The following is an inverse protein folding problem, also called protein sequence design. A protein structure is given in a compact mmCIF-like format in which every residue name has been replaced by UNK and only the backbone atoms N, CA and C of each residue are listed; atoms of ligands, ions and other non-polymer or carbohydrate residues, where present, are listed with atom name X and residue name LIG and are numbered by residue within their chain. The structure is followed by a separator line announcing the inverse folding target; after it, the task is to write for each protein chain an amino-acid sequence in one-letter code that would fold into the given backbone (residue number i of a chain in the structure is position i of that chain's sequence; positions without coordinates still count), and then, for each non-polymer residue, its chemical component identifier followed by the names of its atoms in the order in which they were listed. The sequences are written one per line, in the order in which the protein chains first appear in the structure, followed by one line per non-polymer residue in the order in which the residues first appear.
data_IF_766330128694
#
_entry.id   IF_766330128694
#
_cell.length_a   1.000
_cell.length_b   1.000
_cell.length_c   1.000
_cell.angle_alpha   90.00
_cell.angle_beta   90.00
_cell.angle_gamma   90.00
#
_symmetry.space_group_name_H-M   'P 1'
#
loop_
_entity.id
_entity.type
_entity.pdbx_description
1 polymer ?
#
# COMPACT_ATOMS: atom_id res chain seq x y z
N UNK A 1 45.64 50.80 10.02
CA UNK A 1 46.27 49.84 10.26
C UNK A 1 45.35 48.85 11.37
N UNK A 2 44.71 49.85 11.73
CA UNK A 2 42.96 48.87 12.97
C UNK A 2 42.23 48.69 12.22
N UNK A 3 41.69 49.44 10.90
CA UNK A 3 40.96 48.63 10.66
C UNK A 3 41.19 47.00 9.92
N UNK A 4 42.38 47.07 9.33
CA UNK A 4 42.94 45.32 8.78
C UNK A 4 42.63 44.43 9.78
N UNK A 5 43.16 44.71 10.92
CA UNK A 5 42.77 43.77 12.17
C UNK A 5 41.21 43.34 12.57
N UNK A 6 40.71 44.60 12.34
CA UNK A 6 38.84 44.55 13.09
C UNK A 6 38.63 43.53 12.17
N UNK A 7 38.75 43.85 10.97
CA UNK A 7 38.43 42.64 9.54
C UNK A 7 38.68 41.70 9.52
N UNK A 8 40.07 40.94 9.69
CA UNK A 8 40.47 39.69 10.34
C UNK A 8 39.90 39.10 11.35
N UNK A 9 39.46 40.11 12.37
CA UNK A 9 38.84 39.43 13.99
C UNK A 9 37.65 39.10 13.09
N UNK A 10 36.91 40.04 12.94
CA UNK A 10 35.51 39.58 12.04
C UNK A 10 35.46 38.05 11.02
N UNK A 11 36.32 38.25 10.49
CA UNK A 11 36.49 36.79 9.39
C UNK A 11 36.71 36.12 10.45
N UNK A 12 37.50 35.83 11.19
CA UNK A 12 37.52 34.94 12.47
C UNK A 12 36.42 34.21 13.22
N UNK A 13 35.51 35.35 13.38
CA UNK A 13 34.26 35.04 14.06
C UNK A 13 33.11 34.34 13.12
N UNK A 14 32.89 34.94 12.22
CA UNK A 14 32.31 34.28 11.01
C UNK A 14 33.10 32.79 10.84
N UNK A 15 34.16 32.21 10.69
CA UNK A 15 34.28 31.45 10.90
C UNK A 15 34.26 30.27 11.81
N UNK A 16 34.26 30.72 13.16
CA UNK A 16 34.09 29.72 14.00
C UNK A 16 32.77 29.72 14.53
N UNK A 17 32.13 30.49 14.02
CA UNK A 17 30.21 30.29 14.10
C UNK A 17 30.12 29.53 13.00
N UNK A 18 30.33 29.76 11.38
CA UNK A 18 30.65 28.62 10.69
C UNK A 18 30.67 26.81 10.74
N UNK A 19 31.93 27.00 11.67
CA UNK A 19 32.45 25.91 11.97
C UNK A 19 31.24 25.01 13.54
N UNK A 20 30.78 26.07 14.29
CA UNK A 20 29.80 25.56 15.42
C UNK A 20 28.24 25.03 14.54
N UNK A 21 28.16 25.54 13.51
CA UNK A 21 26.81 25.15 12.92
C UNK A 21 27.09 23.82 12.12
N UNK A 22 28.50 23.89 11.54
CA UNK A 22 28.65 22.52 11.24
C UNK A 22 28.78 21.43 12.25
N UNK A 23 29.27 21.65 13.14
CA UNK A 23 29.47 20.92 14.66
C UNK A 23 27.86 20.58 15.18
N UNK A 24 27.14 21.21 14.81
CA UNK A 24 25.47 20.89 15.51
C UNK A 24 25.02 19.89 14.46
N UNK A 25 25.10 20.00 13.16
CA UNK A 25 24.71 19.29 12.37
C UNK A 25 25.26 18.01 12.45
N UNK A 26 26.79 17.29 12.87
CA UNK A 26 27.37 16.76 13.19
C UNK A 26 26.77 15.96 14.30
N UNK A 27 26.28 16.52 15.13
CA UNK A 27 25.96 15.88 16.47
C UNK A 27 24.66 14.94 16.40
N UNK A 28 23.52 15.86 15.47
CA UNK A 28 22.65 15.93 15.12
C UNK A 28 22.74 14.50 14.18
N UNK A 29 23.48 14.31 13.66
CA UNK A 29 23.65 13.05 12.08
C UNK A 29 24.06 11.82 13.42
N UNK A 30 25.16 12.05 14.30
CA UNK A 30 25.38 10.87 15.16
C UNK A 30 23.95 10.39 16.00
N UNK A 31 23.68 11.31 16.36
CA UNK A 31 22.01 11.16 17.18
C UNK A 31 21.28 9.87 16.42
N UNK A 32 21.33 10.60 15.18
CA UNK A 32 20.69 9.54 13.87
C UNK A 32 21.10 7.80 14.06
N UNK A 33 22.40 7.54 14.23
CA UNK A 33 23.11 6.47 14.10
C UNK A 33 23.37 5.47 15.40
N UNK A 34 22.47 6.10 16.36
CA UNK A 34 22.23 5.41 18.02
C UNK A 34 20.42 5.05 17.60
N UNK A 35 20.17 5.08 16.55
CA UNK A 35 18.31 4.99 16.46
C UNK A 35 18.66 3.35 15.82
N UNK A 36 17.53 2.72 15.85
CA UNK A 36 16.90 1.68 15.69
C UNK A 36 16.15 1.21 14.18
N UNK A 37 16.94 0.92 12.94
CA UNK A 37 16.47 0.88 11.95
C UNK A 37 15.09 0.41 11.49
N UNK A 38 14.04 1.95 11.50
CA UNK A 38 12.73 1.45 11.01
C UNK A 38 12.59 0.54 9.62
N UNK A 39 13.27 0.29 8.81
CA UNK A 39 13.00 -0.59 7.75
C UNK A 39 12.49 -1.65 8.02
N UNK A 40 11.56 -2.31 6.65
CA UNK A 40 11.16 -3.45 6.73
C UNK A 40 11.69 -4.22 5.57
N UNK A 41 12.17 -5.45 6.43
CA UNK A 41 13.05 -6.35 5.39
C UNK A 41 12.71 -6.97 4.59
N UNK A 42 11.62 -6.97 3.03
CA UNK A 42 11.09 -7.47 2.24
C UNK A 42 12.24 -8.26 1.37
N UNK A 43 12.20 -9.05 1.16
CA UNK A 43 10.39 -10.14 0.73
C UNK A 43 10.27 -11.26 2.27
N UNK A 44 11.64 -11.08 3.43
CA UNK A 44 10.91 -12.08 4.77
C UNK A 44 10.10 -11.23 5.34
N UNK A 45 10.33 -10.39 5.55
CA UNK A 45 9.40 -9.63 5.99
C UNK A 45 8.75 -8.61 5.54
N UNK A 46 6.89 -8.93 5.50
CA UNK A 46 5.81 -7.88 5.09
C UNK A 46 4.75 -7.12 6.21
N UNK A 47 4.55 -5.93 5.75
CA UNK A 47 3.37 -5.32 6.50
C UNK A 47 2.40 -6.16 5.97
N UNK A 48 1.33 -6.04 7.51
CA UNK A 48 0.36 -6.29 7.05
C UNK A 48 -0.34 -5.17 6.61
N UNK A 49 -1.25 -4.91 5.29
CA UNK A 49 -2.46 -4.15 4.91
C UNK A 49 -3.38 -4.09 5.42
N UNK A 50 -3.99 -2.30 5.56
CA UNK A 50 -4.91 -2.35 5.84
C UNK A 50 -6.20 -3.25 6.08
N UNK A 51 -7.43 -3.07 6.52
CA UNK A 51 -8.46 -3.99 6.72
C UNK A 51 -9.40 -2.92 5.62
N UNK A 52 -8.92 -2.00 5.26
CA UNK A 52 -9.64 -1.35 3.56
C UNK A 52 -8.48 -1.20 2.75
N UNK A 53 -7.68 -1.71 2.54
CA UNK A 53 -6.61 -2.13 1.58
C UNK A 53 -7.11 -2.25 0.06
N UNK A 54 -6.62 -1.60 -0.61
CA UNK A 54 -7.18 -2.07 -1.97
C UNK A 54 -6.16 -2.52 -3.30
N UNK A 55 -6.42 -3.68 -2.92
CA UNK A 55 -5.32 -5.08 -3.90
C UNK A 55 -5.99 -5.40 -5.39
N UNK A 56 -6.02 -6.31 -5.50
CA UNK A 56 -6.61 -7.27 -6.61
C UNK A 56 -8.16 -7.25 -5.89
N UNK A 57 -8.99 -7.43 -7.28
CA UNK A 57 -9.86 -7.31 -7.49
C UNK A 57 -10.54 -9.16 -7.24
N UNK A 58 -11.21 -9.38 -6.11
CA UNK A 58 -12.05 -10.52 -6.19
C UNK A 58 -13.24 -10.91 -6.72
N UNK A 59 -13.72 -11.86 -7.52
CA UNK A 59 -14.62 -11.52 -8.28
C UNK A 59 -15.68 -13.71 -8.39
N UNK A 60 -17.00 -13.35 -7.31
CA UNK A 60 -17.64 -14.31 -7.39
C UNK A 60 -18.71 -14.56 -8.49
N UNK A 61 -18.42 -15.50 -9.76
CA UNK A 61 -19.23 -15.84 -10.92
C UNK A 61 -20.87 -15.94 -10.71
N UNK A 62 -21.45 -16.66 -9.40
CA UNK A 62 -22.24 -17.50 -8.73
C UNK A 62 -23.29 -16.11 -8.24
N UNK A 63 -22.55 -15.15 -7.83
CA UNK A 63 -23.59 -13.61 -7.77
C UNK A 63 -23.77 -12.90 -8.34
N UNK A 64 -23.17 -13.32 -9.78
CA UNK A 64 -22.86 -11.83 -10.84
C UNK A 64 -24.55 -11.79 -11.53
N UNK A 65 -25.06 -11.07 -11.61
CA UNK A 65 -26.61 -10.68 -12.26
C UNK A 65 -26.55 -9.43 -13.72
N UNK A 66 -25.12 -9.50 -14.45
CA UNK A 66 -24.85 -9.04 -15.52
C UNK A 66 -25.61 -7.53 -15.46
N UNK A 67 -25.43 -6.96 -14.48
CA UNK A 67 -26.31 -5.40 -14.20
C UNK A 67 -25.28 -4.16 -15.16
N UNK A 68 -24.34 -4.76 -15.32
CA UNK A 68 -22.75 -3.70 -15.79
C UNK A 68 -22.86 -1.97 -15.10
N UNK A 69 -23.15 -2.20 -14.22
CA UNK A 69 -23.05 -1.17 -12.92
C UNK A 69 -21.46 -1.10 -12.77
N UNK A 70 -20.58 -2.22 -12.68
CA UNK A 70 -19.33 -2.13 -12.82
C UNK A 70 -18.11 -1.12 -13.71
N UNK A 71 -19.07 -1.44 -14.83
CA UNK A 71 -18.74 -0.52 -16.38
C UNK A 71 -19.06 1.02 -16.27
N UNK A 72 -20.02 1.22 -16.01
CA UNK A 72 -20.65 2.58 -15.57
C UNK A 72 -19.80 3.18 -15.09
N UNK A 73 -19.74 2.55 -13.75
CA UNK A 73 -18.72 3.72 -12.53
C UNK A 73 -17.64 3.31 -12.61
N UNK A 74 -16.98 2.94 -13.57
CA UNK A 74 -15.61 3.04 -13.64
C UNK A 74 -15.13 3.91 -14.53
N UNK A 75 -14.00 4.58 -14.07
CA UNK A 75 -13.60 5.57 -14.64
C UNK A 75 -12.89 6.10 -15.81
N UNK A 76 -13.08 4.54 -16.42
CA UNK A 76 -12.30 4.17 -17.93
C UNK A 76 -13.46 3.17 -18.30
N UNK A 77 -14.35 2.75 -18.11
CA UNK A 77 -15.42 1.52 -18.33
C UNK A 77 -14.71 0.52 -18.23
N UNK A 78 -13.34 -0.33 -17.71
CA UNK A 78 -12.82 -1.23 -17.54
C UNK A 78 -13.12 -2.39 -17.94
N UNK A 79 -14.02 -2.77 -17.32
CA UNK A 79 -14.23 -4.06 -16.74
C UNK A 79 -15.30 -5.11 -18.01
N UNK A 80 -15.02 -5.98 -18.96
CA UNK A 80 -15.56 -6.52 -19.40
C UNK A 80 -16.72 -7.37 -19.35
N UNK A 81 -18.28 -7.32 -19.75
CA UNK A 81 -19.42 -7.87 -19.15
C UNK A 81 -19.88 -8.64 -20.93
N UNK A 82 -19.53 -9.77 -20.72
CA UNK A 82 -20.16 -10.37 -21.93
C UNK A 82 -21.26 -11.39 -21.06
N UNK A 83 -22.48 -10.87 -21.57
CA UNK A 83 -23.49 -11.98 -20.97
C UNK A 83 -24.97 -12.43 -22.75
N UNK A 84 -25.52 -13.20 -22.56
CA UNK A 84 -26.53 -13.07 -23.25
C UNK A 84 -27.98 -13.76 -22.18
N UNK A 85 -29.41 -12.80 -23.31
CA UNK A 85 -30.46 -12.90 -22.91
C UNK A 85 -31.46 -14.41 -23.14
N UNK A 86 -31.23 -15.41 -22.36
CA UNK A 86 -32.27 -16.68 -22.31
C UNK A 86 -33.47 -16.39 -22.35
N UNK A 87 -33.90 -16.38 -23.46
CA UNK A 87 -35.22 -15.80 -23.64
C UNK A 87 -36.36 -16.68 -22.79
N UNK A 88 -36.13 -17.93 -22.54
CA UNK A 88 -36.84 -18.87 -21.79
C UNK A 88 -36.68 -18.00 -20.47
N UNK A 89 -36.03 -17.64 -19.88
CA UNK A 89 -36.01 -17.79 -18.28
C UNK A 89 -36.11 -16.19 -18.19
N UNK A 90 -35.95 -15.21 -19.26
CA UNK A 90 -36.03 -13.74 -19.39
C UNK A 90 -34.80 -13.04 -18.50
N UNK A 91 -33.71 -14.22 -17.99
CA UNK A 91 -32.34 -13.81 -17.54
C UNK A 91 -31.69 -13.66 -18.16
N UNK A 92 -30.51 -12.31 -18.15
CA UNK A 92 -29.26 -12.32 -18.58
C UNK A 92 -28.42 -13.31 -17.77
N UNK A 93 -28.10 -13.96 -18.64
CA UNK A 93 -26.80 -14.88 -17.90
C UNK A 93 -25.73 -14.65 -18.71
N UNK A 94 -24.38 -14.80 -17.58
CA UNK A 94 -22.92 -13.81 -17.95
C UNK A 94 -22.44 -15.64 -18.47
N UNK A 95 -21.84 -15.40 -19.00
CA UNK A 95 -20.48 -15.56 -20.29
C UNK A 95 -19.46 -15.71 -19.96
N UNK A 96 -18.67 -14.45 -19.75
CA UNK A 96 -17.27 -14.21 -19.77
C UNK A 96 -17.52 -12.86 -18.49
N UNK A 97 -16.31 -12.70 -17.93
CA UNK A 97 -16.16 -11.20 -16.66
C UNK A 97 -14.42 -11.26 -16.74
N UNK A 98 -14.02 -10.06 -17.59
CA UNK A 98 -12.66 -9.80 -17.53
C UNK A 98 -12.48 -8.85 -17.12
N UNK A 99 -10.71 -8.47 -16.08
CA UNK A 99 -10.69 -7.26 -15.61
C UNK A 99 -9.03 -7.38 -16.22
N UNK A 100 -8.39 -5.96 -17.01
CA UNK A 100 -7.44 -5.95 -17.37
C UNK A 100 -6.74 -5.02 -16.08
N UNK A 101 -5.90 -5.55 -14.67
CA UNK A 101 -5.20 -4.86 -13.70
C UNK A 101 -3.87 -4.25 -14.29
N UNK A 102 -3.06 -4.45 -15.68
CA UNK A 102 -2.52 -2.94 -16.43
C UNK A 102 -3.18 -1.87 -16.09
N UNK A 103 -4.70 -1.70 -16.36
CA UNK A 103 -5.27 -0.17 -16.81
C UNK A 103 -5.65 -0.29 -15.50
N UNK A 104 -6.10 -1.40 -14.39
CA UNK A 104 -6.64 -0.07 -13.57
C UNK A 104 -6.39 -0.01 -12.46
N UNK A 105 -6.97 1.39 -12.12
CA UNK A 105 -6.81 2.82 -10.97
C UNK A 105 -6.84 1.86 -9.35
N UNK A 106 -7.44 0.63 -9.09
CA UNK A 106 -8.02 0.34 -7.87
C UNK A 106 -8.42 1.35 -6.83
N UNK A 107 -9.31 2.22 -7.53
CA UNK A 107 -10.08 2.87 -6.91
C UNK A 107 -11.15 2.07 -6.51
N UNK A 108 -11.82 1.22 -6.61
CA UNK A 108 -12.69 0.53 -6.06
C UNK A 108 -14.03 0.84 -5.80
N UNK A 109 -14.49 1.79 -7.10
CA UNK A 109 -15.95 1.91 -7.25
C UNK A 109 -16.71 1.02 -7.56
N UNK A 110 -16.34 -0.06 -8.31
CA UNK A 110 -16.92 -1.81 -8.97
C UNK A 110 -17.45 -2.22 -8.16
N UNK A 111 -16.70 -1.96 -6.35
CA UNK A 111 -16.87 -3.52 -5.49
C UNK A 111 -18.21 -2.08 -4.51
N UNK A 112 -17.87 -1.01 -4.32
CA UNK A 112 -18.73 -0.15 -3.85
C UNK A 112 -20.09 -0.58 -4.30
N UNK A 113 -20.61 -0.08 -5.43
CA UNK A 113 -21.52 -0.31 -6.00
C UNK A 113 -22.08 -1.47 -6.77
N UNK A 114 -21.70 -2.80 -6.18
CA UNK A 114 -22.10 -4.03 -6.59
C UNK A 114 -23.43 -4.38 -5.68
N UNK A 115 -24.81 -4.60 -6.60
CA UNK A 115 -25.75 -4.96 -5.98
C UNK A 115 -25.70 -5.84 -5.07
N UNK A 116 -24.66 -7.26 -5.49
CA UNK A 116 -24.80 -8.09 -4.97
C UNK A 116 -23.47 -8.85 -3.99
N UNK A 117 -22.58 -7.58 -4.26
CA UNK A 117 -21.33 -7.93 -3.68
C UNK A 117 -20.55 -9.19 -4.03
N UNK A 118 -20.94 -9.06 -5.38
CA UNK A 118 -19.87 -10.19 -5.85
C UNK A 118 -18.29 -9.93 -6.40
N UNK A 119 -18.16 -8.81 -6.56
CA UNK A 119 -17.08 -8.14 -6.32
C UNK A 119 -16.18 -7.70 -4.81
N UNK A 120 -14.98 -7.82 -4.32
CA UNK A 120 -14.60 -7.57 -3.38
C UNK A 120 -13.37 -7.00 -3.62
N UNK A 121 -12.69 -6.64 -2.76
CA UNK A 121 -10.96 -6.03 -2.37
C UNK A 121 -10.73 -7.40 -1.73
N UNK A 122 -9.25 -7.50 -2.30
CA UNK A 122 -8.34 -8.25 -1.35
C UNK A 122 -7.05 -7.46 -1.17
N UNK A 123 -6.37 -8.30 -0.20
CA UNK A 123 -5.41 -7.68 0.57
C UNK A 123 -3.86 -7.97 -0.41
N UNK A 124 -3.86 -8.71 -1.58
CA UNK A 124 -2.83 -9.03 -2.51
C UNK A 124 -2.31 -7.50 -3.67
N UNK A 125 -1.19 -7.10 -2.99
CA UNK A 125 -0.38 -6.39 -3.93
C UNK A 125 0.34 -6.82 -4.68
N UNK A 126 1.12 -7.99 -4.90
CA UNK A 126 2.41 -8.64 -5.59
C UNK A 126 1.76 -9.06 -6.74
N UNK A 127 1.22 -8.33 -8.00
CA UNK A 127 0.69 -8.66 -8.70
C UNK A 127 1.74 -8.36 -10.19
N UNK A 128 2.55 -8.39 -10.28
CA UNK A 128 3.72 -8.06 -10.80
C UNK A 128 3.69 -9.48 -12.02
N UNK A 129 4.02 -9.28 -13.18
CA UNK A 129 4.20 -10.03 -14.21
C UNK A 129 4.91 -9.27 -15.33
N UNK A 130 5.69 -10.81 -16.63
CA UNK A 130 6.45 -10.42 -17.66
C UNK A 130 5.80 -9.72 -18.83
N UNK A 131 4.63 -10.32 -19.27
CA UNK A 131 4.04 -10.08 -20.15
C UNK A 131 2.75 -9.05 -19.53
N UNK A 132 2.26 -8.07 -20.37
CA UNK A 132 1.20 -7.77 -20.05
C UNK A 132 0.26 -8.00 -19.99
N UNK A 133 -0.04 -9.10 -21.55
CA UNK A 133 -1.04 -9.67 -21.81
C UNK A 133 -1.91 -10.80 -20.35
N UNK A 134 -0.77 -11.09 -19.64
CA UNK A 134 -1.22 -12.04 -18.07
C UNK A 134 -1.86 -11.26 -17.35
N UNK A 135 -2.16 -9.84 -17.44
CA UNK A 135 -2.75 -9.04 -16.41
C UNK A 135 -4.01 -8.93 -16.69
N UNK A 136 -4.33 -9.22 -17.73
CA UNK A 136 -5.76 -9.59 -17.86
C UNK A 136 -6.66 -10.67 -17.51
N UNK A 137 -7.01 -10.86 -16.20
CA UNK A 137 -7.61 -11.93 -15.41
C UNK A 137 -8.94 -11.94 -16.03
N UNK A 138 -8.76 -13.33 -16.30
CA UNK A 138 -10.68 -13.92 -16.41
C UNK A 138 -11.26 -13.91 -15.10
N UNK A 139 -12.67 -14.49 -15.42
CA UNK A 139 -13.32 -14.46 -14.71
C UNK A 139 -12.89 -15.50 -13.67
N UNK A 140 -11.92 -17.12 -13.90
CA UNK A 140 -11.52 -18.09 -12.82
C UNK A 140 -10.60 -17.43 -12.12
N UNK A 141 -9.76 -16.90 -12.81
CA UNK A 141 -8.62 -15.92 -12.39
C UNK A 141 -8.81 -15.08 -11.53
N UNK A 142 -9.69 -14.18 -11.30
CA UNK A 142 -10.33 -13.12 -10.24
C UNK A 142 -11.19 -14.32 -9.04
N UNK A 143 -11.48 -15.55 -9.42
CA UNK A 143 -12.54 -15.71 -8.40
C UNK A 143 -11.47 -16.93 -7.45
N UNK A 144 -9.63 -16.57 -7.97
CA UNK A 144 -9.00 -17.16 -6.77
C UNK A 144 -8.91 -16.82 -5.87
N UNK A 145 -8.99 -17.57 -4.60
CA UNK A 145 -8.93 -17.16 -2.76
C UNK A 145 -7.53 -16.64 -2.72
N UNK A 146 -7.74 -15.01 -2.54
CA UNK A 146 -6.10 -14.40 -2.10
C UNK A 146 -5.49 -14.91 -1.23
N UNK A 147 -3.87 -15.03 -1.41
CA UNK A 147 -3.20 -15.43 -0.57
C UNK A 147 -2.84 -14.38 0.74
N UNK A 148 -3.44 -14.49 2.26
CA UNK A 148 -3.44 -13.82 3.38
C UNK A 148 -1.53 -13.97 3.53
N UNK A 149 -1.03 -12.48 3.74
CA UNK A 149 -0.01 -11.95 4.13
C UNK A 149 0.77 -13.14 5.85
N UNK A 150 -0.69 -13.51 6.33
CA UNK A 150 -0.35 -13.93 7.94
C UNK A 150 -0.04 -15.58 7.16
N UNK A 151 -0.93 -16.23 6.69
CA UNK A 151 -0.95 -17.61 6.05
C UNK A 151 0.52 -17.98 5.71
N UNK A 152 1.58 -17.19 5.08
CA UNK A 152 2.91 -17.50 4.60
C UNK A 152 3.48 -18.07 5.63
N UNK A 153 4.15 -18.99 5.79
CA UNK A 153 5.23 -19.66 6.84
C UNK A 153 7.10 -19.19 6.65
N UNK A 154 6.87 -18.97 5.28
CA UNK A 154 7.90 -18.53 5.10
C UNK A 154 8.37 -17.44 5.14
N UNK A 155 7.36 -15.96 5.96
CA UNK A 155 7.45 -14.69 6.02
C UNK A 155 6.97 -14.42 8.07
N UNK A 156 8.03 -13.29 8.15
CA UNK A 156 7.62 -12.73 9.48
C UNK A 156 6.64 -11.80 9.20
N UNK A 157 5.40 -11.89 10.13
CA UNK A 157 4.09 -10.59 10.00
C UNK A 157 5.01 -9.56 10.52
N UNK A 158 4.75 -8.33 10.34
CA UNK A 158 4.99 -7.11 11.05
C UNK A 158 3.77 -6.00 10.87
N UNK A 159 2.98 -6.23 11.95
CA UNK A 159 1.56 -5.22 12.19
C UNK A 159 2.11 -4.08 12.38
N UNK A 160 1.56 -2.81 11.64
CA UNK A 160 2.28 -1.85 11.84
C UNK A 160 1.86 -1.28 13.45
N UNK A 161 2.82 -0.94 14.43
CA UNK A 161 3.00 -0.15 15.53
C UNK A 161 1.47 0.14 15.97
N UNK A 162 0.74 0.82 14.93
CA UNK A 162 -0.45 1.58 15.46
C UNK A 162 -1.69 0.57 15.47
N UNK A 163 -1.87 -0.88 15.54
CA UNK A 163 -2.80 -1.73 15.46
C UNK A 163 -2.65 -2.56 17.17
N UNK A 164 -1.65 -2.57 17.47
CA UNK A 164 -1.82 -3.03 19.19
C UNK A 164 -2.95 -3.63 19.40
N UNK A 165 -3.42 -4.29 19.44
CA UNK A 165 -4.09 -5.00 20.95
C UNK A 165 -3.00 -5.13 22.36
N UNK A 166 -3.26 -4.52 23.25
CA UNK A 166 -2.55 -4.19 24.39
C UNK A 166 -1.80 -5.13 25.07
N UNK A 167 -1.91 -6.87 24.71
CA UNK A 167 -1.43 -7.51 24.89
C UNK A 167 0.26 -8.11 24.49
N UNK A 168 0.27 -8.05 23.85
CA UNK A 168 1.80 -8.10 23.13
C UNK A 168 2.99 -6.59 22.81
N UNK A 169 2.63 -6.26 23.62
CA UNK A 169 3.61 -4.79 23.86
C UNK A 169 4.73 -4.60 24.77
N UNK A 170 5.09 -5.99 25.71
CA UNK A 170 6.17 -5.87 26.37
C UNK A 170 7.70 -6.01 25.79
N UNK A 171 7.56 -6.19 23.96
CA UNK A 171 8.93 -6.17 23.72
C UNK A 171 9.09 -4.66 22.82
N UNK A 172 8.50 -4.09 22.58
CA UNK A 172 8.20 -2.61 21.56
C UNK A 172 8.75 -1.41 22.68
N UNK A 173 8.04 -1.49 24.15
CA UNK A 173 7.82 -0.43 25.03
C UNK A 173 9.06 0.80 24.94
N UNK A 174 10.57 0.04 25.08
CA UNK A 174 11.99 0.38 25.41
C UNK A 174 12.51 1.20 24.17
N UNK A 175 11.67 1.01 22.69
CA UNK A 175 12.39 1.54 21.44
C UNK A 175 12.71 3.30 21.87
N UNK A 176 13.71 3.62 21.44
CA UNK A 176 14.17 5.13 21.56
C UNK A 176 13.11 5.85 20.25
N UNK A 177 12.69 5.28 19.76
CA UNK A 177 11.98 5.69 17.94
C UNK A 177 10.85 5.98 17.98
N UNK A 178 10.12 6.26 19.97
CA UNK A 178 9.40 6.92 20.01
C UNK A 178 9.75 8.44 20.55
N UNK A 179 9.84 9.40 19.58
CA UNK A 179 9.73 10.79 20.47
C UNK A 179 8.63 10.83 21.11
N UNK A 180 8.25 10.79 21.93
CA UNK A 180 7.20 10.91 22.52
C UNK A 180 6.76 12.56 22.34
N UNK A 181 6.18 12.59 21.10
CA UNK A 181 5.08 14.00 20.74
C UNK A 181 3.78 14.57 21.47
N UNK A 182 4.07 13.86 22.47
CA UNK A 182 2.74 14.21 23.57
C UNK A 182 3.65 14.80 25.29
N UNK A 183 4.62 15.82 24.87
CA UNK A 183 4.23 17.21 26.44
C UNK A 183 4.25 18.36 25.64
#
# INVERSE_FOLDING_TARGET
MFTMLNRLQNYSEQAIQAARYIGQGFIVTLDHMNRLPITIQYPYEKLIPSERFRGRIHFEFDKCIACEVCVRVCPINLPVVDWELKKEVKKKQLKNYSIDFGVCIFCGNCVEYCPTNCLSMTEEYELSIYDRHDLNYDQIALGRLPISVIEDSTIQTISNLNYLFEGNTEGYLNLKNITNFLD
#
